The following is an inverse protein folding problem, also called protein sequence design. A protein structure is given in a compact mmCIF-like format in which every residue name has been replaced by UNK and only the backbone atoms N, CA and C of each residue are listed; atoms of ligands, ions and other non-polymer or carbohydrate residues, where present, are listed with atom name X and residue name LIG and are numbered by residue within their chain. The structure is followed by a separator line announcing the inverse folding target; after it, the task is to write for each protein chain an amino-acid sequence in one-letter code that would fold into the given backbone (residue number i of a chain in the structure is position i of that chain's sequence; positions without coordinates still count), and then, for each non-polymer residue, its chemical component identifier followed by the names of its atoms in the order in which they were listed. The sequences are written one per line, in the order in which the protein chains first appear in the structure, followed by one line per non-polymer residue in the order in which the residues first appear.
data_IF_768693878012
#
_entry.id   IF_768693878012
#
_cell.length_a   1.000
_cell.length_b   1.000
_cell.length_c   1.000
_cell.angle_alpha   90.00
_cell.angle_beta   90.00
_cell.angle_gamma   90.00
#
_symmetry.space_group_name_H-M   'P 1'
#
loop_
_entity.id
_entity.type
_entity.pdbx_description
1 polymer ?
#
# COMPACT_ATOMS: atom_id res chain seq x y z
N UNK A 1 -5.68 16.67 25.34
CA UNK A 1 -5.39 14.96 24.51
C UNK A 1 -4.57 15.40 22.98
N UNK A 2 -3.80 16.75 23.14
CA UNK A 2 -3.42 17.38 21.34
C UNK A 2 -2.29 16.66 20.97
N UNK A 3 -1.22 15.87 21.40
CA UNK A 3 -0.77 14.83 20.62
C UNK A 3 -0.35 14.06 21.16
N UNK A 4 -0.49 13.73 21.89
CA UNK A 4 -0.02 12.17 22.84
C UNK A 4 0.01 11.01 21.68
N UNK A 5 -0.73 11.16 20.84
CA UNK A 5 -0.97 10.07 19.47
C UNK A 5 0.52 10.03 18.43
N UNK A 6 1.24 11.25 18.97
CA UNK A 6 2.57 11.71 18.21
C UNK A 6 3.89 11.19 18.67
N UNK A 7 3.55 10.80 20.19
CA UNK A 7 4.51 10.25 20.76
C UNK A 7 5.19 9.00 20.50
N UNK A 8 6.28 9.06 20.84
CA UNK A 8 7.46 7.99 20.75
C UNK A 8 8.22 7.07 22.21
N UNK A 9 8.28 6.39 21.68
CA UNK A 9 8.83 5.68 23.43
C UNK A 9 10.03 5.25 23.19
N UNK A 10 11.06 5.33 24.56
CA UNK A 10 12.31 4.86 24.33
C UNK A 10 12.83 3.53 23.99
N UNK A 11 11.65 2.49 25.03
CA UNK A 11 11.46 1.02 24.47
C UNK A 11 10.09 0.59 24.05
N UNK A 12 10.19 -0.09 23.46
CA UNK A 12 8.79 -0.07 22.75
C UNK A 12 8.15 -1.48 23.03
N UNK A 13 6.38 -2.22 22.98
CA UNK A 13 5.62 -3.11 24.00
C UNK A 13 4.53 -2.68 23.29
N UNK A 14 3.73 -3.72 24.08
CA UNK A 14 2.22 -4.07 24.21
C UNK A 14 1.75 -2.70 24.83
N UNK A 15 2.24 -2.28 25.87
CA UNK A 15 1.83 -1.47 26.26
C UNK A 15 1.49 0.63 25.84
N UNK A 16 2.33 0.28 24.82
CA UNK A 16 2.60 1.84 24.33
C UNK A 16 2.17 1.53 22.44
N UNK A 17 2.92 0.53 21.93
CA UNK A 17 2.61 0.09 20.55
C UNK A 17 1.37 -0.46 20.57
N UNK A 18 0.12 0.34 19.96
CA UNK A 18 -1.48 -0.31 19.91
C UNK A 18 -1.52 -1.47 19.05
N UNK A 19 -0.52 -1.49 18.37
CA UNK A 19 -0.82 -2.33 17.14
C UNK A 19 -0.09 -4.20 17.90
N UNK A 20 0.82 -4.07 18.57
CA UNK A 20 1.60 -5.04 19.37
C UNK A 20 0.51 -6.18 20.09
N UNK A 21 -0.43 -6.81 20.03
CA UNK A 21 -1.10 -7.71 21.27
C UNK A 21 -2.47 -7.54 20.65
N UNK A 22 -2.85 -6.39 19.47
CA UNK A 22 -4.18 -6.09 19.23
C UNK A 22 -4.02 -6.53 17.94
N UNK A 23 -3.52 -6.09 16.80
CA UNK A 23 -3.77 -6.55 16.03
C UNK A 23 -2.43 -7.53 15.19
N UNK A 24 -1.48 -7.84 15.74
CA UNK A 24 -0.97 -9.28 15.50
C UNK A 24 -0.11 -9.59 16.44
N UNK A 25 0.33 -10.15 17.08
CA UNK A 25 1.03 -11.40 18.08
C UNK A 25 2.29 -10.43 18.04
N UNK A 26 3.10 -10.39 19.27
CA UNK A 26 4.56 -9.89 19.41
C UNK A 26 5.53 -10.88 18.71
N UNK A 27 5.41 -12.40 17.84
CA UNK A 27 6.46 -12.43 17.13
C UNK A 27 6.04 -12.27 15.80
N UNK A 28 5.52 -11.73 15.64
CA UNK A 28 5.36 -10.69 14.32
C UNK A 28 6.30 -9.33 13.85
N UNK A 29 6.79 -9.28 15.17
CA UNK A 29 7.99 -7.84 15.11
C UNK A 29 9.11 -7.90 15.74
N UNK A 30 10.11 -7.84 14.83
CA UNK A 30 11.60 -7.82 15.98
C UNK A 30 12.12 -6.02 15.80
N UNK A 31 12.59 -6.13 17.05
CA UNK A 31 12.84 -4.91 17.29
C UNK A 31 14.38 -4.49 16.91
N UNK A 32 15.07 -3.15 16.77
CA UNK A 32 15.90 -2.40 16.76
C UNK A 32 16.14 -1.56 17.04
N UNK A 33 17.38 -0.79 16.81
CA UNK A 33 17.58 0.27 17.60
C UNK A 33 17.56 1.65 16.40
N UNK A 34 17.32 2.89 16.65
CA UNK A 34 17.17 4.00 15.65
C UNK A 34 17.58 5.32 16.56
N UNK A 35 18.31 5.77 15.62
CA UNK A 35 19.30 7.10 16.57
C UNK A 35 18.36 8.48 15.99
N UNK A 36 18.42 9.16 16.42
CA UNK A 36 18.26 10.78 16.18
C UNK A 36 19.00 11.17 15.27
N UNK A 37 18.06 11.88 14.16
CA UNK A 37 18.98 12.18 12.76
C UNK A 37 18.43 14.04 12.89
N UNK A 38 19.79 14.48 13.18
CA UNK A 38 20.07 16.25 13.23
C UNK A 38 19.60 17.23 11.91
N UNK A 39 18.82 18.33 11.75
CA UNK A 39 18.60 18.65 10.63
C UNK A 39 17.67 18.74 9.59
N UNK A 40 16.83 17.73 10.58
CA UNK A 40 15.45 17.37 9.92
C UNK A 40 14.41 18.08 9.57
N UNK A 41 13.57 18.22 9.10
CA UNK A 41 12.25 19.28 8.20
C UNK A 41 11.48 18.25 8.31
N UNK A 42 9.72 18.75 8.80
CA UNK A 42 8.43 18.77 8.09
C UNK A 42 8.35 19.56 7.24
N UNK A 43 8.44 18.79 5.90
CA UNK A 43 8.06 19.46 4.73
C UNK A 43 6.67 19.54 4.55
N UNK A 44 5.63 18.26 5.07
CA UNK A 44 4.49 18.18 5.02
C UNK A 44 3.23 17.66 5.70
N UNK A 45 2.11 18.25 6.21
CA UNK A 45 1.30 17.56 7.33
C UNK A 45 -0.01 17.25 6.65
N UNK A 46 -0.47 16.01 6.76
CA UNK A 46 -2.08 15.92 6.82
C UNK A 46 -3.43 16.03 7.63
N UNK A 47 -3.30 17.53 6.81
CA UNK A 47 -4.45 18.15 8.18
C UNK A 47 -5.70 17.50 8.50
N UNK A 48 -5.82 16.60 7.28
CA UNK A 48 -7.84 16.01 7.06
C UNK A 48 -7.26 15.05 8.24
N UNK A 49 -6.25 14.21 8.28
CA UNK A 49 -5.61 12.90 8.97
C UNK A 49 -5.90 13.10 10.30
N UNK A 50 -4.71 14.06 10.55
CA UNK A 50 -4.52 15.17 11.77
C UNK A 50 -6.17 15.17 12.58
N UNK A 51 -6.48 15.79 11.80
CA UNK A 51 -7.98 15.91 12.84
C UNK A 51 -9.01 14.59 13.18
N UNK A 52 -8.63 13.59 11.70
CA UNK A 52 -9.44 12.46 11.83
C UNK A 52 -8.67 11.90 13.33
N UNK A 53 -7.86 11.76 13.67
CA UNK A 53 -7.27 11.36 14.77
C UNK A 53 -7.22 12.48 15.91
N UNK A 54 -7.89 13.47 15.94
CA UNK A 54 -8.06 14.12 17.19
C UNK A 54 -7.06 15.11 17.39
N UNK A 55 -5.91 14.85 16.38
CA UNK A 55 -4.77 15.76 17.04
C UNK A 55 -5.02 17.48 15.83
N UNK A 56 -5.41 17.88 17.31
CA UNK A 56 -6.26 19.49 17.09
C UNK A 56 -5.26 20.32 17.73
N UNK A 57 -3.82 20.97 17.25
CA UNK A 57 -3.84 22.14 18.04
C UNK A 57 -2.47 22.48 16.91
N UNK A 58 -1.65 23.99 17.08
CA UNK A 58 -1.07 24.82 16.28
C UNK A 58 0.07 23.95 15.57
N UNK A 59 0.02 23.96 14.02
CA UNK A 59 0.58 23.45 13.55
C UNK A 59 1.90 23.80 13.73
N UNK A 60 2.77 24.45 14.25
CA UNK A 60 4.27 24.74 14.90
C UNK A 60 4.25 23.86 16.07
N UNK A 61 3.33 23.66 16.90
CA UNK A 61 2.96 22.40 17.38
C UNK A 61 3.15 20.93 16.85
N UNK A 62 2.47 20.72 16.01
CA UNK A 62 2.64 19.44 15.47
C UNK A 62 4.09 19.04 14.99
N UNK A 63 4.27 20.02 13.97
CA UNK A 63 5.91 19.98 13.46
C UNK A 63 7.22 19.45 14.30
N UNK A 64 6.92 20.61 15.56
CA UNK A 64 7.68 20.25 17.02
C UNK A 64 7.71 18.71 17.32
N UNK A 65 6.67 18.60 17.32
CA UNK A 65 6.30 16.87 17.87
C UNK A 65 6.08 15.79 16.83
N UNK A 66 6.02 16.01 15.62
CA UNK A 66 6.72 15.25 14.30
C UNK A 66 8.13 15.01 14.21
N UNK A 67 8.89 15.89 14.52
CA UNK A 67 10.77 16.05 14.22
C UNK A 67 10.92 15.45 15.78
N UNK A 68 10.70 15.89 17.03
CA UNK A 68 11.22 15.48 18.45
C UNK A 68 10.65 14.02 17.82
N UNK A 69 9.46 13.43 17.48
CA UNK A 69 9.54 12.12 17.92
C UNK A 69 9.48 10.92 16.86
N UNK A 70 9.79 11.72 15.08
CA UNK A 70 9.90 10.41 14.30
C UNK A 70 11.35 11.11 13.29
N UNK A 71 11.82 11.99 13.70
CA UNK A 71 13.22 12.06 13.24
C UNK A 71 14.40 10.74 13.69
N UNK A 72 13.89 9.45 13.21
CA UNK A 72 15.06 8.83 14.17
C UNK A 72 15.16 8.00 13.00
N UNK A 73 16.50 7.23 12.84
CA UNK A 73 17.17 6.44 11.80
C UNK A 73 18.42 5.36 12.02
N UNK A 74 18.45 4.74 11.08
CA UNK A 74 19.24 3.37 11.38
C UNK A 74 20.86 4.15 11.27
N UNK A 75 21.84 3.57 12.50
CA UNK A 75 23.08 4.25 12.53
C UNK A 75 23.69 4.63 11.61
N UNK A 76 23.68 3.82 10.45
CA UNK A 76 24.57 4.41 9.14
C UNK A 76 23.72 4.89 8.31
N UNK A 77 22.57 5.30 9.16
CA UNK A 77 22.30 6.44 7.36
C UNK A 77 22.57 7.88 6.94
N UNK A 78 23.21 8.12 7.68
CA UNK A 78 23.75 9.38 7.36
C UNK A 78 25.33 9.77 7.71
N UNK A 79 25.82 10.97 7.90
CA UNK A 79 27.52 11.23 8.25
C UNK A 79 27.20 10.67 9.59
N UNK A 80 28.15 10.50 10.57
CA UNK A 80 28.14 10.59 12.07
C UNK A 80 27.44 11.79 12.63
N UNK A 81 28.50 12.76 12.55
CA UNK A 81 28.53 14.13 12.46
C UNK A 81 26.62 14.53 12.85
N UNK A 82 25.86 13.69 12.08
CA UNK A 82 24.26 14.00 12.46
C UNK A 82 23.63 12.98 12.57
N UNK A 83 24.18 11.89 13.11
CA UNK A 83 23.43 10.70 13.96
C UNK A 83 23.65 11.24 15.38
N UNK A 84 22.88 11.56 16.70
CA UNK A 84 23.04 11.88 17.64
C UNK A 84 22.85 10.47 18.30
N UNK A 85 24.11 9.36 18.84
CA UNK A 85 23.90 8.24 18.77
C UNK A 85 23.20 7.73 20.51
N UNK A 86 23.47 9.02 21.20
CA UNK A 86 23.13 9.10 22.81
C UNK A 86 21.39 9.21 22.80
N UNK A 87 20.69 9.92 21.74
CA UNK A 87 19.63 9.88 21.44
C UNK A 87 19.14 8.85 20.91
N UNK A 88 18.63 7.47 21.43
CA UNK A 88 18.34 6.14 20.54
C UNK A 88 16.98 5.96 21.28
N UNK A 89 16.38 5.68 20.30
CA UNK A 89 14.94 4.87 20.95
C UNK A 89 14.91 3.71 20.06
N UNK A 90 14.24 2.19 20.55
CA UNK A 90 13.64 0.82 19.79
C UNK A 90 12.66 1.54 19.32
N UNK A 91 12.79 0.72 18.03
CA UNK A 91 11.51 0.67 17.04
C UNK A 91 11.34 -0.67 16.35
N UNK A 92 10.17 -1.06 15.91
CA UNK A 92 10.27 -2.66 15.47
C UNK A 92 9.43 -2.64 14.15
N UNK A 93 10.25 -3.29 13.71
CA UNK A 93 9.89 -3.85 12.17
C UNK A 93 8.39 -4.93 11.94
N UNK A 94 7.59 -5.03 11.42
CA UNK A 94 6.81 -6.18 10.83
C UNK A 94 7.05 -7.06 10.38
N UNK A 95 7.16 -8.11 10.53
CA UNK A 95 7.87 -9.43 9.65
C UNK A 95 6.42 -9.83 8.92
N UNK A 96 6.60 -10.28 7.85
CA UNK A 96 5.66 -11.24 6.94
C UNK A 96 6.04 -11.84 5.61
N UNK A 97 5.37 -12.60 5.23
CA UNK A 97 6.16 -13.68 4.42
C UNK A 97 5.90 -13.13 2.82
N UNK A 98 6.52 -13.88 1.94
CA UNK A 98 6.50 -13.69 0.45
C UNK A 98 6.92 -14.80 0.17
N UNK A 99 6.57 -15.54 -1.08
CA UNK A 99 6.78 -16.73 -1.73
C UNK A 99 7.70 -16.34 -3.14
N UNK A 100 8.07 -14.84 -3.08
CA UNK A 100 9.09 -14.89 -3.99
C UNK A 100 10.34 -15.34 -3.99
N UNK A 101 11.49 -15.74 -4.91
CA UNK A 101 13.15 -16.29 -4.24
C UNK A 101 13.59 -15.15 -3.67
N UNK A 102 13.24 -13.64 -4.09
CA UNK A 102 14.27 -13.11 -3.31
C UNK A 102 13.59 -11.95 -2.74
N UNK A 103 13.29 -12.19 -1.67
CA UNK A 103 12.44 -11.23 -0.99
C UNK A 103 13.10 -10.59 0.49
N UNK A 104 12.84 -9.96 1.28
CA UNK A 104 13.06 -9.28 2.33
C UNK A 104 11.80 -9.78 3.26
N UNK A 105 12.17 -10.13 4.41
CA UNK A 105 11.57 -10.72 5.91
C UNK A 105 10.42 -10.21 6.22
N UNK A 106 9.88 -8.98 6.03
CA UNK A 106 8.63 -7.86 6.24
C UNK A 106 9.08 -6.82 5.43
N UNK A 107 9.14 -5.46 6.60
CA UNK A 107 8.86 -4.42 6.38
C UNK A 107 10.47 -3.62 7.29
N UNK A 108 11.27 -4.57 5.41
CA UNK A 108 12.92 -3.98 5.53
C UNK A 108 13.43 -2.48 6.02
N UNK A 109 12.20 -1.57 5.15
CA UNK A 109 12.84 0.27 5.55
C UNK A 109 11.80 0.76 6.49
N UNK A 110 10.80 0.31 7.45
CA UNK A 110 9.93 0.72 8.34
C UNK A 110 10.21 0.38 9.41
N UNK A 111 9.75 1.61 10.46
CA UNK A 111 10.08 1.31 11.79
C UNK A 111 8.64 1.64 12.58
N UNK A 112 8.03 1.16 13.63
CA UNK A 112 6.98 1.35 14.35
C UNK A 112 7.03 1.45 15.62
N UNK A 113 6.87 2.73 16.42
CA UNK A 113 6.84 3.32 17.76
C UNK A 113 5.34 3.83 18.10
N UNK A 114 4.37 3.33 19.22
CA UNK A 114 3.31 4.92 19.46
C UNK A 114 2.86 3.90 18.59
N UNK A 115 1.65 5.26 17.75
CA UNK A 115 0.61 4.60 17.34
C UNK A 115 1.12 5.00 15.70
N UNK A 116 2.28 5.25 15.27
CA UNK A 116 2.41 5.39 13.74
C UNK A 116 3.66 4.50 13.39
N UNK A 117 4.12 4.29 11.90
CA UNK A 117 4.86 3.65 10.92
C UNK A 117 5.88 4.98 10.47
N UNK A 118 7.36 4.65 10.83
CA UNK A 118 8.30 5.49 9.76
C UNK A 118 8.51 4.72 8.75
N UNK A 119 8.42 5.05 7.38
CA UNK A 119 8.89 4.65 6.32
C UNK A 119 9.99 5.21 5.99
N UNK A 120 11.25 4.75 5.53
CA UNK A 120 12.62 5.19 5.18
C UNK A 120 13.17 5.56 5.92
N UNK A 121 13.10 4.66 7.50
CA UNK A 121 14.23 4.48 8.73
C UNK A 121 15.49 4.20 8.14
N UNK A 122 15.80 3.81 7.21
CA UNK A 122 16.93 3.17 7.25
C UNK A 122 16.75 1.45 7.48
N UNK A 123 18.01 0.97 7.08
CA UNK A 123 18.21 -0.51 7.33
C UNK A 123 17.70 -0.99 8.96
N UNK A 124 17.22 -2.35 8.62
CA UNK A 124 16.92 -2.97 9.91
C UNK A 124 16.53 -4.15 9.53
N UNK A 125 16.31 -4.88 10.79
CA UNK A 125 16.49 -6.81 10.78
C UNK A 125 16.00 -7.61 9.59
N UNK A 126 15.30 -6.82 9.10
CA UNK A 126 14.27 -7.81 7.74
C UNK A 126 14.92 -7.94 6.19
N UNK A 127 16.09 -7.02 6.27
CA UNK A 127 16.57 -6.40 5.44
C UNK A 127 17.19 -8.20 4.58
N UNK A 128 17.23 -8.37 3.24
CA UNK A 128 17.55 -9.82 3.05
C UNK A 128 19.01 -9.43 2.27
N UNK A 129 19.94 -10.47 2.38
CA UNK A 129 21.61 -10.58 2.27
C UNK A 129 21.72 -10.75 0.35
N UNK A 130 20.19 -11.46 -0.14
CA UNK A 130 20.20 -11.92 -1.73
C UNK A 130 18.90 -10.55 -2.35
N UNK A 131 18.91 -9.80 -2.10
CA UNK A 131 18.26 -8.25 -2.29
C UNK A 131 19.36 -7.24 -2.94
N UNK A 132 19.10 -6.96 -4.21
CA UNK A 132 19.57 -6.09 -5.15
C UNK A 132 19.92 -4.58 -3.98
N UNK A 133 21.29 -4.10 -4.62
CA UNK A 133 21.42 -2.73 -3.59
C UNK A 133 20.38 -1.78 -3.76
N UNK A 134 19.34 -1.36 -4.74
CA UNK A 134 18.39 -0.55 -4.86
C UNK A 134 17.10 -0.82 -3.90
N UNK A 135 16.98 -2.20 -3.11
CA UNK A 135 16.04 -2.25 -2.54
C UNK A 135 16.81 -2.69 -0.67
N UNK A 136 18.15 -2.68 -0.99
CA UNK A 136 18.79 -2.46 0.56
C UNK A 136 19.35 -1.52 1.18
N UNK A 137 19.17 -0.36 0.75
CA UNK A 137 19.49 1.15 1.10
C UNK A 137 18.90 1.85 2.49
N UNK A 138 17.36 0.86 2.57
CA UNK A 138 16.58 1.71 3.18
C UNK A 138 15.85 3.03 3.40
N UNK A 139 16.25 3.57 2.42
CA UNK A 139 15.77 5.37 2.50
C UNK A 139 14.72 5.12 1.50
N UNK A 140 13.96 6.10 2.02
CA UNK A 140 12.78 6.19 0.85
C UNK A 140 13.18 8.17 0.46
N UNK A 141 13.07 8.11 -0.74
CA UNK A 141 13.30 9.43 -1.78
C UNK A 141 11.92 10.14 -1.44
N UNK A 142 12.59 11.41 -1.84
CA UNK A 142 11.33 12.54 -1.47
C UNK A 142 10.31 12.93 -2.37
N UNK A 143 10.61 12.33 -3.38
CA UNK A 143 9.53 12.10 -4.63
C UNK A 143 8.36 10.89 -4.54
N UNK A 144 9.00 10.06 -3.86
CA UNK A 144 8.67 8.43 -3.45
C UNK A 144 7.43 8.75 -2.55
N UNK A 145 7.90 9.64 -1.20
CA UNK A 145 6.81 9.64 -0.06
C UNK A 145 6.37 10.86 -0.23
N UNK A 146 5.89 11.79 -1.61
CA UNK A 146 5.20 13.01 -2.24
C UNK A 146 4.07 11.80 -3.14
N UNK A 147 4.13 11.12 -3.43
CA UNK A 147 3.83 9.50 -4.52
C UNK A 147 2.77 8.67 -3.54
N UNK A 148 3.19 8.52 -2.55
CA UNK A 148 2.57 7.75 -1.24
C UNK A 148 1.64 8.93 -0.48
N UNK A 149 2.25 10.13 -0.78
CA UNK A 149 0.76 11.04 0.15
C UNK A 149 -0.10 11.58 -0.71
N UNK A 150 0.13 11.33 -2.26
CA UNK A 150 -0.81 11.84 -2.90
C UNK A 150 -1.62 10.51 -2.89
N UNK A 151 -1.36 9.29 -3.32
CA UNK A 151 -1.76 8.20 -4.05
C UNK A 151 -2.65 7.60 -3.24
N UNK A 152 -2.28 7.62 -1.45
CA UNK A 152 -2.85 7.59 -0.15
C UNK A 152 -4.05 8.33 -0.12
N UNK A 153 -4.34 9.59 -0.32
CA UNK A 153 -5.67 10.50 -0.38
C UNK A 153 -6.46 10.34 -1.59
N UNK A 154 -6.04 10.01 -2.69
CA UNK A 154 -6.58 9.86 -3.76
C UNK A 154 -7.42 8.88 -4.11
N UNK A 155 -6.75 7.30 -3.11
CA UNK A 155 -7.22 5.91 -3.01
C UNK A 155 -7.80 6.08 -2.01
N UNK A 156 -7.68 6.77 -0.93
CA UNK A 156 -8.80 6.94 0.26
C UNK A 156 -10.23 7.91 -0.27
N UNK A 157 -10.15 8.85 -0.86
CA UNK A 157 -11.29 9.41 -1.17
C UNK A 157 -12.09 9.04 -1.96
N UNK A 158 -11.69 7.99 -3.13
CA UNK A 158 -12.68 7.52 -4.03
C UNK A 158 -12.19 6.10 -4.56
N UNK A 159 -11.54 4.68 -3.22
CA UNK A 159 -11.77 3.73 -3.56
C UNK A 159 -12.83 2.96 -1.58
N UNK A 160 -13.69 1.88 -2.39
CA UNK A 160 -14.46 1.49 -1.48
C UNK A 160 -13.84 1.39 -0.06
N UNK A 161 -12.66 0.69 0.23
CA UNK A 161 -11.81 0.45 1.56
C UNK A 161 -10.30 1.75 1.77
N UNK A 162 -10.69 2.78 0.66
CA UNK A 162 -9.38 3.33 0.48
C UNK A 162 -7.91 2.67 0.87
N UNK A 163 -7.02 3.67 1.05
CA UNK A 163 -5.90 3.24 1.46
C UNK A 163 -5.13 3.74 2.63
N UNK A 164 -3.93 3.20 2.94
CA UNK A 164 -3.03 4.17 4.05
C UNK A 164 -2.75 5.26 3.67
N UNK A 165 -3.01 5.89 4.85
CA UNK A 165 -2.66 7.55 4.65
C UNK A 165 -1.02 7.77 5.19
N UNK A 166 -0.74 8.69 4.69
CA UNK A 166 0.64 9.56 5.16
C UNK A 166 -0.07 10.84 6.36
N UNK A 167 0.99 11.04 7.20
CA UNK A 167 0.32 11.88 7.96
C UNK A 167 1.30 12.83 7.88
N UNK A 168 2.51 12.70 7.77
CA UNK A 168 3.65 13.58 7.63
C UNK A 168 4.93 13.52 6.73
N UNK A 169 5.24 13.86 6.33
CA UNK A 169 7.01 14.02 5.36
C UNK A 169 7.99 14.71 6.05
N UNK A 170 8.70 13.94 6.59
CA UNK A 170 9.92 14.60 7.16
C UNK A 170 11.24 14.84 6.51
N UNK A 171 11.81 15.89 5.67
CA UNK A 171 12.78 15.97 4.95
C UNK A 171 14.35 15.77 5.48
N UNK A 172 14.87 14.95 5.13
CA UNK A 172 16.02 14.16 6.43
C UNK A 172 16.82 14.89 6.00
N UNK A 173 17.06 15.79 4.46
CA UNK A 173 18.27 16.78 3.89
C UNK A 173 19.34 15.95 3.62
N UNK A 174 19.35 14.64 4.14
CA UNK A 174 20.48 13.55 3.07
C UNK A 174 20.15 13.47 1.53
N UNK A 175 20.98 12.94 0.93
CA UNK A 175 21.00 12.44 -0.16
C UNK A 175 21.52 11.03 -0.74
N UNK A 176 20.40 10.42 -1.67
CA UNK A 176 21.07 8.97 -1.69
C UNK A 176 21.32 9.03 -3.10
N UNK A 177 22.49 7.76 -4.06
CA UNK A 177 22.44 7.79 -5.30
C UNK A 177 20.69 7.16 -5.62
N UNK A 178 20.30 7.40 -6.79
CA UNK A 178 19.05 6.47 -7.63
C UNK A 178 19.83 5.54 -8.19
N UNK A 179 20.28 4.44 -7.74
CA UNK A 179 20.53 3.69 -9.03
C UNK A 179 19.43 2.91 -9.75
N UNK A 180 18.47 2.99 -10.06
CA UNK A 180 17.34 2.86 -11.13
C UNK A 180 18.09 3.68 -12.36
N UNK A 181 18.21 4.58 -12.27
CA UNK A 181 18.98 5.57 -14.02
C UNK A 181 20.26 5.57 -14.20
N UNK A 182 20.80 5.36 -15.57
CA UNK A 182 22.00 5.30 -15.67
C UNK A 182 22.85 5.77 -15.22
N UNK A 183 22.08 7.47 -15.05
CA UNK A 183 23.31 8.47 -13.95
C UNK A 183 23.28 8.44 -13.21
N UNK A 184 22.69 7.61 -12.08
CA UNK A 184 22.76 7.43 -10.88
C UNK A 184 22.66 8.72 -10.01
N UNK A 185 21.41 9.47 -10.21
CA UNK A 185 20.86 10.71 -10.01
C UNK A 185 21.14 10.87 -8.45
N UNK A 186 21.97 11.91 -7.63
CA UNK A 186 21.98 11.59 -6.06
C UNK A 186 20.56 12.56 -5.43
N UNK A 187 19.04 11.69 -5.35
CA UNK A 187 18.11 12.20 -4.62
C UNK A 187 18.23 12.55 -2.82
N UNK A 188 17.27 13.40 -2.95
CA UNK A 188 17.02 13.65 -1.58
C UNK A 188 16.06 12.56 -0.60
N UNK A 189 16.00 12.24 0.56
CA UNK A 189 15.83 11.51 1.39
C UNK A 189 14.74 11.68 2.13
N UNK A 190 13.49 11.05 2.30
CA UNK A 190 12.47 11.60 3.19
C UNK A 190 12.14 10.24 4.53
N UNK A 191 11.74 10.88 5.29
CA UNK A 191 10.93 9.92 6.19
C UNK A 191 9.23 10.13 6.01
N UNK A 192 8.48 9.04 5.97
CA UNK A 192 6.85 9.37 5.74
C UNK A 192 6.74 8.63 7.10
N UNK A 193 5.96 9.33 8.19
CA UNK A 193 5.26 8.97 8.67
C UNK A 193 3.36 8.63 8.27
N UNK A 194 3.19 6.94 8.60
CA UNK A 194 2.10 6.89 7.74
C UNK A 194 1.14 5.98 8.94
N UNK A 195 0.03 5.29 8.53
CA UNK A 195 -0.70 5.09 9.27
C UNK A 195 0.00 3.03 8.85
N UNK A 196 -0.33 2.22 10.12
CA UNK A 196 0.31 0.74 9.98
C UNK A 196 -0.63 -0.02 9.29
N UNK A 197 -0.37 -0.68 8.58
CA UNK A 197 -1.61 -1.96 7.88
C UNK A 197 -0.99 -3.30 8.53
N UNK A 198 -1.38 -4.35 9.02
CA UNK A 198 -1.97 -5.85 8.45
C UNK A 198 -2.82 -6.39 6.86
N UNK A 199 -1.46 -7.12 6.69
CA UNK A 199 -1.34 -7.12 5.03
C UNK A 199 -1.72 -8.89 5.16
N UNK A 200 -2.50 -9.81 4.25
CA UNK A 200 -2.16 -10.95 3.74
C UNK A 200 -0.92 -12.02 4.00
N UNK A 201 -0.02 -10.77 3.64
CA UNK A 201 1.73 -11.75 3.45
C UNK A 201 1.51 -12.08 5.10
N UNK A 202 1.22 -11.57 6.26
CA UNK A 202 1.39 -11.58 7.89
C UNK A 202 1.09 -12.72 8.34
N UNK A 203 0.30 -14.00 7.08
CA UNK A 203 -0.01 -14.87 7.47
C UNK A 203 0.54 -15.70 6.96
N UNK A 204 1.27 -15.52 5.80
CA UNK A 204 2.17 -16.35 4.96
C UNK A 204 3.52 -16.87 5.55
N UNK A 205 4.31 -17.48 5.18
CA UNK A 205 5.71 -17.86 5.35
C UNK A 205 6.58 -17.13 4.77
N UNK A 206 7.75 -16.89 5.23
CA UNK A 206 8.60 -16.24 4.35
C UNK A 206 10.01 -17.16 4.20
N UNK A 207 10.08 -18.25 3.37
CA UNK A 207 10.58 -19.29 2.76
C UNK A 207 12.26 -19.10 2.59
N UNK A 208 12.16 -17.62 1.60
CA UNK A 208 13.16 -17.50 0.71
C UNK A 208 13.37 -15.72 1.47
N UNK A 209 13.47 -15.29 2.85
CA UNK A 209 14.28 -14.72 3.31
C UNK A 209 15.43 -15.00 3.76
N UNK A 210 16.66 -14.48 3.67
CA UNK A 210 18.25 -15.03 4.28
C UNK A 210 18.53 -13.61 4.66
N UNK A 211 18.33 -13.63 6.25
CA UNK A 211 18.80 -12.44 7.11
C UNK A 211 20.58 -12.62 7.08
N UNK A 212 20.71 -11.36 8.00
CA UNK A 212 21.91 -11.33 8.43
C UNK A 212 21.89 -12.60 9.46
N UNK A 213 23.48 -13.16 9.39
CA UNK A 213 23.71 -13.94 10.57
C UNK A 213 23.41 -13.87 11.83
N UNK A 214 23.72 -12.26 12.09
CA UNK A 214 23.35 -11.84 13.61
C UNK A 214 21.56 -12.03 13.77
N UNK A 215 20.88 -12.34 12.55
CA UNK A 215 19.49 -12.36 12.52
C UNK A 215 18.61 -13.38 12.19
N UNK A 216 19.72 -14.76 12.04
CA UNK A 216 19.32 -15.75 11.38
C UNK A 216 18.16 -16.69 11.79
N UNK A 217 17.75 -15.99 13.40
CA UNK A 217 16.65 -16.67 14.31
C UNK A 217 15.57 -16.33 13.85
N UNK A 218 15.13 -15.10 12.85
CA UNK A 218 14.18 -14.90 12.34
C UNK A 218 13.61 -15.43 11.17
N UNK A 219 14.35 -16.51 10.50
CA UNK A 219 14.51 -17.12 9.22
C UNK A 219 13.96 -18.43 10.30
N UNK A 220 14.48 -19.09 11.22
CA UNK A 220 14.51 -20.08 12.07
C UNK A 220 12.98 -20.64 12.47
N UNK A 221 12.59 -19.24 13.17
CA UNK A 221 10.79 -19.68 13.81
C UNK A 221 10.00 -19.03 13.04
N UNK A 222 9.97 -18.83 11.82
CA UNK A 222 8.94 -18.21 10.76
C UNK A 222 7.60 -18.69 10.93
N UNK A 223 7.49 -20.15 11.25
CA UNK A 223 6.74 -21.01 11.46
C UNK A 223 5.80 -20.64 12.16
N UNK A 224 6.54 -20.41 13.72
CA UNK A 224 5.92 -20.12 15.10
C UNK A 224 5.16 -19.00 14.70
N UNK A 225 6.00 -17.74 13.85
CA UNK A 225 5.34 -16.45 13.81
C UNK A 225 3.53 -16.95 13.07
N UNK A 226 3.57 -17.35 11.93
CA UNK A 226 2.98 -17.83 11.55
C UNK A 226 1.38 -18.25 12.34
N UNK A 227 2.08 -19.48 13.07
CA UNK A 227 1.03 -20.11 13.77
C UNK A 227 0.38 -18.96 14.78
N UNK A 228 1.06 -18.43 15.08
CA UNK A 228 0.62 -17.27 16.53
C UNK A 228 -0.18 -16.19 16.00
N UNK A 229 0.12 -15.76 14.95
CA UNK A 229 -0.36 -14.71 13.93
C UNK A 229 -2.66 -15.07 13.43
N UNK A 230 -2.13 -16.61 12.84
CA UNK A 230 -3.02 -17.09 12.49
C UNK A 230 -4.67 -16.67 13.32
N UNK A 231 -4.71 -17.00 14.61
CA UNK A 231 -5.42 -16.33 15.59
C UNK A 231 -6.24 -14.89 15.09
N UNK A 232 -5.73 -14.28 14.59
CA UNK A 232 -5.92 -12.60 14.49
C UNK A 232 -6.71 -12.84 13.40
N UNK A 233 -6.99 -13.50 12.45
CA UNK A 233 -7.56 -13.24 11.11
C UNK A 233 -9.22 -12.80 11.32
N UNK A 234 -9.31 -14.08 12.39
CA UNK A 234 -10.91 -14.17 13.13
C UNK A 234 -11.34 -12.30 13.14
N UNK A 235 -10.65 -11.66 14.02
CA UNK A 235 -10.94 -10.51 14.28
C UNK A 235 -10.66 -9.49 13.79
N UNK A 236 -10.05 -9.39 12.95
CA UNK A 236 -9.36 -8.55 11.52
C UNK A 236 -10.55 -7.93 10.84
N UNK A 237 -10.81 -9.76 10.34
CA UNK A 237 -12.07 -9.31 9.31
C UNK A 237 -13.34 -9.63 9.60
N UNK A 238 -13.91 -10.37 10.51
CA UNK A 238 -15.36 -10.47 10.87
C UNK A 238 -15.77 -9.93 12.06
N UNK A 239 -14.73 -9.38 12.79
CA UNK A 239 -15.33 -8.65 14.45
C UNK A 239 -15.76 -9.49 15.28
N UNK A 240 -15.74 -10.61 15.28
CA UNK A 240 -16.36 -11.49 16.40
C UNK A 240 -15.57 -12.74 16.22
N UNK A 241 -15.07 -13.56 17.62
CA UNK A 241 -14.48 -14.63 17.70
C UNK A 241 -15.29 -16.13 17.52
N UNK A 242 -14.69 -16.73 16.39
CA UNK A 242 -15.47 -18.29 16.45
C UNK A 242 -16.07 -17.99 14.56
N UNK A 243 -16.22 -17.23 13.82
CA UNK A 243 -16.44 -16.96 12.79
C UNK A 243 -15.68 -18.10 11.82
N UNK A 244 -16.17 -19.10 11.03
CA UNK A 244 -15.99 -20.47 10.40
C UNK A 244 -14.97 -19.69 9.19
N UNK A 245 -13.81 -20.30 9.17
CA UNK A 245 -12.59 -19.94 8.05
C UNK A 245 -13.00 -19.83 6.88
N UNK A 246 -13.87 -20.44 6.45
CA UNK A 246 -14.43 -20.32 4.60
C UNK A 246 -15.28 -18.72 4.53
N UNK A 247 -15.48 -18.50 5.99
CA UNK A 247 -16.90 -16.68 5.63
C UNK A 247 -15.76 -15.72 5.87
N UNK A 248 -14.65 -16.28 6.50
CA UNK A 248 -13.27 -15.21 6.61
C UNK A 248 -12.68 -14.47 5.98
N UNK A 249 -12.58 -16.11 5.00
CA UNK A 249 -11.57 -15.68 3.76
C UNK A 249 -12.36 -15.23 2.79
N UNK A 250 -13.80 -15.88 2.58
CA UNK A 250 -14.77 -14.99 1.67
C UNK A 250 -14.84 -13.37 1.83
N UNK A 251 -14.68 -13.20 3.20
CA UNK A 251 -14.89 -11.44 3.29
C UNK A 251 -13.79 -10.92 2.95
N UNK A 252 -12.06 -11.31 3.17
CA UNK A 252 -10.83 -11.14 1.95
C UNK A 252 -11.33 -10.83 0.92
N UNK A 253 -11.73 -11.87 0.15
CA UNK A 253 -12.01 -11.62 -1.22
C UNK A 253 -13.03 -11.02 -1.80
N UNK A 254 -14.04 -10.77 -0.96
CA UNK A 254 -15.15 -9.40 -1.13
C UNK A 254 -14.42 -7.89 -1.05
N UNK A 255 -13.42 -7.78 -0.10
CA UNK A 255 -13.01 -6.46 0.26
C UNK A 255 -11.61 -6.45 -1.10
N UNK A 256 -11.13 -7.35 -1.37
CA UNK A 256 -9.63 -7.81 -2.26
C UNK A 256 -10.71 -7.36 -3.70
N UNK A 257 -11.34 -7.99 -3.98
CA UNK A 257 -12.51 -7.89 -5.31
C UNK A 257 -12.76 -6.38 -5.64
N UNK A 258 -13.82 -6.03 -4.19
CA UNK A 258 -14.57 -4.85 -4.69
C UNK A 258 -13.40 -3.49 -5.11
N UNK A 259 -12.22 -3.97 -3.60
CA UNK A 259 -11.38 -2.54 -4.30
C UNK A 259 -10.48 -2.21 -5.59
N UNK A 260 -10.25 -3.65 -5.83
CA UNK A 260 -9.52 -4.21 -7.11
C UNK A 260 -10.14 -3.57 -8.24
N UNK A 261 -11.60 -3.72 -7.97
CA UNK A 261 -12.67 -4.00 -9.30
C UNK A 261 -12.84 -2.06 -9.35
N UNK A 262 -12.93 -1.54 -8.77
CA UNK A 262 -12.92 -0.08 -8.07
C UNK A 262 -12.18 0.76 -8.99
N UNK A 263 -10.90 0.31 -8.51
CA UNK A 263 -9.72 0.99 -9.16
C UNK A 263 -9.47 0.88 -10.71
N UNK A 264 -9.38 -0.26 -11.15
CA UNK A 264 -9.64 -0.87 -12.52
C UNK A 264 -10.70 0.42 -13.51
N UNK A 265 -11.59 0.15 -12.77
CA UNK A 265 -12.67 0.72 -13.05
C UNK A 265 -12.85 1.94 -13.16
N UNK A 266 -12.13 3.10 -12.28
CA UNK A 266 -12.32 4.18 -12.32
C UNK A 266 -10.67 5.03 -12.98
N UNK A 267 -10.22 3.97 -13.05
CA UNK A 267 -8.25 3.69 -14.44
C UNK A 267 -7.35 4.32 -13.24
N UNK A 268 -7.26 4.08 -12.12
CA UNK A 268 -5.78 3.95 -11.62
C UNK A 268 -5.88 2.96 -10.92
N UNK A 269 -5.38 1.68 -11.79
CA UNK A 269 -4.82 0.55 -11.07
C UNK A 269 -3.84 0.57 -10.17
N UNK A 270 -3.26 -0.27 -9.21
CA UNK A 270 -2.37 -0.34 -8.43
C UNK A 270 -0.82 -0.38 -9.05
N UNK A 271 -1.09 -1.84 -10.65
CA UNK A 271 -0.11 -1.71 -10.81
C UNK A 271 1.08 -2.88 -10.38
N UNK A 272 1.06 -2.93 -8.94
CA UNK A 272 1.74 -4.28 -8.18
C UNK A 272 1.22 -4.98 -7.25
N UNK A 273 -0.13 -6.23 -7.12
CA UNK A 273 -0.80 -6.30 -6.23
C UNK A 273 -0.18 -7.83 -6.03
N UNK A 274 0.71 -7.89 -4.74
CA UNK A 274 0.83 -9.03 -4.24
C UNK A 274 0.45 -8.91 -2.90
N UNK A 275 0.33 -10.18 -2.26
CA UNK A 275 -0.38 -9.88 -0.49
C UNK A 275 0.16 -9.32 0.88
N UNK A 276 1.82 -8.32 0.00
CA UNK A 276 2.13 -7.61 1.07
C UNK A 276 1.73 -6.06 0.65
N UNK A 277 1.33 -5.99 -0.67
CA UNK A 277 0.87 -4.46 -1.29
C UNK A 277 -0.42 -4.08 -1.61
N UNK A 278 -1.03 -4.95 -0.21
CA UNK A 278 -2.71 -4.55 0.17
C UNK A 278 -2.96 -5.33 1.85
N UNK A 279 -3.66 -4.41 2.28
CA UNK A 279 -4.24 -4.31 3.70
C UNK A 279 -5.29 -5.30 3.53
N UNK A 280 -5.08 -6.17 4.92
CA UNK A 280 -6.40 -7.12 4.37
C UNK A 280 -7.79 -7.03 5.05
N UNK A 281 -7.88 -5.63 5.41
CA UNK A 281 -9.07 -4.59 5.27
C UNK A 281 -9.31 -4.31 3.53
N UNK A 282 -8.61 -4.32 2.69
CA UNK A 282 -8.73 -3.85 1.28
C UNK A 282 -8.55 -2.61 1.26
N UNK A 283 -7.42 -2.05 1.86
CA UNK A 283 -6.96 -1.08 1.84
C UNK A 283 -5.73 -0.96 1.09
N UNK A 284 -5.28 0.02 -0.17
CA UNK A 284 -4.12 -0.15 -0.86
C UNK A 284 -2.85 0.65 0.03
N UNK A 285 -1.93 0.29 -0.59
CA UNK A 285 -0.53 0.65 0.07
C UNK A 285 0.69 0.26 -0.78
N UNK A 286 1.57 1.24 -0.74
CA UNK A 286 3.04 0.96 -1.53
C UNK A 286 2.70 1.09 -3.05
N UNK A 287 2.45 2.68 -3.22
CA UNK A 287 2.11 3.36 -4.40
C UNK A 287 2.95 3.77 -5.48
N UNK A 288 4.36 2.84 -5.67
CA UNK A 288 5.40 2.99 -6.05
C UNK A 288 4.97 2.68 -8.07
N UNK A 289 3.94 1.79 -8.29
CA UNK A 289 3.74 1.63 -9.67
C UNK A 289 1.94 1.74 -9.77
N UNK A 290 1.79 2.10 -8.95
CA UNK A 290 0.06 2.68 -9.12
C UNK A 290 0.07 4.17 -10.65
N UNK A 291 -0.77 4.16 -11.27
CA UNK A 291 -0.96 5.43 -12.26
C UNK A 291 -2.27 5.21 -12.84
N UNK A 292 -2.32 6.29 -13.29
CA UNK A 292 -3.63 6.66 -14.09
C UNK A 292 -3.32 6.02 -15.63
N UNK A 293 -4.67 5.68 -15.80
CA UNK A 293 -4.97 4.45 -17.16
C UNK A 293 -5.68 5.85 -18.00
N UNK A 294 -5.26 5.93 -19.68
CA UNK A 294 -6.56 6.22 -20.36
C UNK A 294 -7.42 6.18 -20.49
N UNK A 295 -7.57 4.82 -21.18
CA UNK A 295 -8.70 4.05 -21.53
C UNK A 295 -8.92 2.08 -20.92
N UNK A 296 -9.85 1.66 -20.98
CA UNK A 296 -9.86 -0.18 -20.92
C UNK A 296 -8.91 -0.95 -21.21
N UNK A 297 -7.82 -0.50 -21.69
CA UNK A 297 -6.33 -0.87 -21.93
C UNK A 297 -5.78 -1.99 -21.03
N UNK A 298 -5.43 -3.10 -21.56
CA UNK A 298 -4.40 -4.39 -20.65
C UNK A 298 -3.29 -3.61 -20.57
N UNK A 299 -2.90 -2.46 -19.64
CA UNK A 299 -1.57 -1.94 -20.02
C UNK A 299 -0.56 -2.60 -18.93
N UNK A 300 0.47 -3.09 -18.89
CA UNK A 300 1.41 -3.65 -17.92
C UNK A 300 2.30 -2.69 -17.57
N UNK A 301 1.95 -1.99 -16.11
CA UNK A 301 2.53 -1.20 -14.96
C UNK A 301 3.78 -1.53 -14.30
N UNK A 302 4.17 -2.76 -13.99
CA UNK A 302 5.10 -3.33 -13.03
C UNK A 302 5.50 -4.46 -13.93
N UNK A 303 6.43 -5.00 -14.04
CA UNK A 303 7.18 -6.17 -13.98
C UNK A 303 6.79 -7.50 -13.35
N UNK A 304 5.99 -8.51 -14.06
CA UNK A 304 5.92 -9.71 -13.28
C UNK A 304 5.09 -10.10 -12.51
N UNK A 305 3.64 -9.29 -12.56
CA UNK A 305 2.46 -9.06 -11.89
C UNK A 305 1.11 -8.96 -12.52
N UNK A 306 1.72 -8.94 -14.29
CA UNK A 306 0.48 -9.34 -15.31
C UNK A 306 0.14 -7.86 -15.69
N UNK A 307 -0.77 -7.53 -16.55
CA UNK A 307 -1.43 -6.01 -16.72
C UNK A 307 -2.73 -5.86 -16.62
N UNK A 308 -3.01 -4.73 -16.06
CA UNK A 308 -4.54 -4.20 -15.77
C UNK A 308 -5.72 -5.07 -15.50
N UNK A 309 -5.94 -5.95 -16.37
CA UNK A 309 -7.32 -6.80 -16.89
C UNK A 309 -6.27 -8.60 -16.74
N UNK A 310 -5.71 -8.82 -16.47
CA UNK A 310 -4.99 -10.19 -16.04
C UNK A 310 -4.20 -10.30 -15.06
N UNK A 311 -3.84 -9.08 -14.25
CA UNK A 311 -3.31 -9.56 -12.85
C UNK A 311 -3.98 -10.21 -11.79
N UNK A 312 -4.97 -10.44 -12.29
CA UNK A 312 -6.39 -11.57 -11.14
C UNK A 312 -5.38 -12.84 -11.27
N UNK A 313 -5.00 -13.36 -12.16
CA UNK A 313 -4.15 -14.78 -12.11
C UNK A 313 -3.16 -15.01 -11.12
N UNK A 314 -2.73 -13.98 -11.04
CA UNK A 314 -1.37 -13.99 -9.99
C UNK A 314 -1.72 -13.83 -8.74
N UNK A 315 -3.10 -12.77 -8.77
CA UNK A 315 -4.32 -12.59 -6.99
C UNK A 315 -4.50 -14.17 -6.60
N UNK A 316 -5.11 -14.57 -7.42
CA UNK A 316 -5.76 -16.17 -7.08
C UNK A 316 -4.58 -17.12 -6.82
N UNK A 317 -3.84 -17.16 -7.91
CA UNK A 317 -2.53 -17.72 -6.96
C UNK A 317 -2.02 -17.95 -5.96
N UNK A 318 -1.89 -16.11 -5.14
CA UNK A 318 -1.35 -16.00 -3.83
C UNK A 318 -2.35 -16.34 -2.86
N UNK A 319 -3.46 -16.05 -3.27
CA UNK A 319 -5.10 -16.47 -2.43
C UNK A 319 -4.84 -17.94 -2.10
N UNK A 320 -4.71 -18.75 -2.97
CA UNK A 320 -4.58 -20.20 -2.82
C UNK A 320 -3.59 -20.81 -1.76
N UNK A 321 -2.23 -19.90 -2.37
CA UNK A 321 -1.43 -20.07 -0.86
C UNK A 321 -1.40 -19.85 0.41
N UNK A 322 -2.16 -18.42 0.38
CA UNK A 322 -2.64 -17.89 2.03
C UNK A 322 -3.65 -18.66 1.72
N UNK A 323 -4.35 -19.28 1.79
CA UNK A 323 -5.74 -20.38 2.05
C UNK A 323 -5.05 -21.02 2.58
N UNK A 324 -3.99 -21.89 1.96
CA UNK A 324 -3.44 -22.85 2.25
C UNK A 324 -2.67 -23.18 3.71
N UNK A 325 -2.17 -22.08 3.89
CA UNK A 325 -1.13 -21.67 4.97
C UNK A 325 -2.02 -21.36 6.28
N UNK A 326 -3.11 -20.52 5.77
CA UNK A 326 -4.25 -20.20 7.00
C UNK A 326 -4.70 -21.19 7.79
N UNK A 327 -5.21 -22.41 6.48
CA UNK A 327 -5.79 -23.92 6.78
C UNK A 327 -5.18 -24.33 7.56
N UNK A 328 -3.70 -24.78 7.31
CA UNK A 328 -2.72 -25.55 8.05
C UNK A 328 -2.77 -25.12 9.29
N UNK A 329 -2.27 -23.91 9.59
CA UNK A 329 -1.92 -22.91 11.01
C UNK A 329 -3.50 -22.85 11.78
N UNK A 330 -4.64 -23.24 11.08
CA UNK A 330 -5.83 -23.19 11.83
C UNK A 330 -5.78 -24.42 12.47
N UNK A 331 -7.39 -24.85 12.71
CA UNK A 331 -7.66 -25.78 12.78
C UNK A 331 -7.68 -26.99 11.61
N UNK A 332 -7.72 -26.17 10.59
CA UNK A 332 -7.75 -27.75 9.24
C UNK A 332 -8.97 -27.62 8.94
N UNK A 333 -10.30 -26.68 8.54
CA UNK A 333 -11.32 -26.85 8.53
C UNK A 333 -11.81 -26.88 7.22
N UNK A 334 -10.86 -26.46 6.01
CA UNK A 334 -10.47 -26.50 4.57
C UNK A 334 -10.18 -27.80 3.88
N UNK A 335 -11.08 -28.62 2.76
CA UNK A 335 -10.31 -29.46 2.24
C UNK A 335 -9.72 -28.42 0.89
N UNK A 336 -8.68 -28.86 0.24
CA UNK A 336 -7.80 -28.59 -1.12
C UNK A 336 -8.96 -28.34 -1.77
N UNK A 337 -10.33 -28.50 -2.25
CA UNK A 337 -10.94 -28.73 -3.62
C UNK A 337 -11.79 -27.47 -2.62
N UNK A 338 -12.17 -27.03 -1.58
CA UNK A 338 -12.72 -25.67 -1.18
C UNK A 338 -12.11 -24.44 -1.70
N UNK A 339 -10.94 -24.89 -0.69
CA UNK A 339 -9.21 -23.79 -0.79
C UNK A 339 -8.94 -22.86 -2.51
N UNK A 340 -9.56 -24.46 -3.34
CA UNK A 340 -9.51 -23.60 -4.50
C UNK A 340 -10.67 -23.28 -5.07
N UNK A 341 -11.69 -23.67 -4.59
CA UNK A 341 -12.88 -22.59 -5.12
C UNK A 341 -13.00 -21.83 -4.32
N UNK A 342 -12.80 -21.41 -3.53
CA UNK A 342 -12.67 -20.25 -2.83
C UNK A 342 -11.86 -19.29 -3.80
N UNK A 343 -10.50 -19.79 -3.77
CA UNK A 343 -9.79 -18.85 -4.43
C UNK A 343 -10.24 -18.33 -6.21
N UNK A 344 -10.48 -19.03 -6.46
CA UNK A 344 -11.48 -19.29 -7.86
C UNK A 344 -12.70 -17.96 -7.91
N UNK A 345 -13.15 -18.11 -6.26
CA UNK A 345 -14.21 -16.84 -6.25
C UNK A 345 -14.46 -16.14 -6.51
N UNK A 346 -13.01 -15.44 -6.38
CA UNK A 346 -12.42 -13.98 -6.27
C UNK A 346 -12.61 -13.26 -8.31
N UNK A 347 -12.24 -14.03 -8.88
CA UNK A 347 -12.44 -13.49 -10.40
C UNK A 347 -13.77 -13.12 -10.66
N UNK A 348 -14.65 -14.00 -10.08
CA UNK A 348 -16.29 -14.13 -10.11
C UNK A 348 -16.68 -12.49 -9.42
N UNK A 349 -16.08 -12.73 -8.14
CA UNK A 349 -16.79 -11.75 -7.01
C UNK A 349 -15.65 -10.15 -7.62
N UNK A 350 -14.77 -10.32 -8.53
CA UNK A 350 -14.01 -9.01 -9.43
C UNK A 350 -14.67 -8.64 -10.40
N UNK A 351 -15.08 -9.66 -11.20
CA UNK A 351 -16.09 -9.31 -12.28
C UNK A 351 -17.29 -8.35 -11.96
N UNK A 352 -18.05 -8.84 -10.95
CA UNK A 352 -19.15 -8.54 -10.79
C UNK A 352 -19.36 -7.35 -9.38
N UNK A 353 -18.07 -7.13 -9.13
CA UNK A 353 -17.55 -5.56 -9.02
C UNK A 353 -17.54 -4.55 -9.98
N UNK A 354 -16.87 -5.32 -11.16
CA UNK A 354 -16.37 -3.81 -12.24
C UNK A 354 -17.51 -3.36 -12.36
N UNK A 355 -18.58 -4.50 -13.01
CA UNK A 355 -19.62 -4.21 -13.05
C UNK A 355 -20.54 -3.19 -12.97
N UNK A 356 -20.72 -3.55 -11.20
CA UNK A 356 -21.35 -2.56 -10.48
C UNK A 356 -20.63 -1.32 -10.76
N UNK A 357 -19.78 -1.46 -10.15
CA UNK A 357 -18.43 0.48 -10.38
C UNK A 357 -18.95 0.95 -11.70
N UNK A 358 -18.88 -0.02 -12.88
CA UNK A 358 -18.90 0.66 -14.51
C UNK A 358 -20.44 1.40 -14.58
N UNK A 359 -21.37 0.52 -13.80
CA UNK A 359 -22.60 1.30 -13.75
C UNK A 359 -22.34 2.70 -12.84
N UNK A 360 -21.91 2.96 -11.89
CA UNK A 360 -21.63 3.85 -10.92
C UNK A 360 -21.34 5.11 -11.75
N UNK A 361 -19.76 4.97 -12.06
CA UNK A 361 -19.12 5.85 -13.48
C UNK A 361 -19.95 6.00 -14.33
N UNK A 362 -21.30 5.51 -15.11
CA UNK A 362 -22.03 5.94 -16.28
C UNK A 362 -23.49 6.68 -15.13
N UNK A 363 -23.56 6.67 -14.01
CA UNK A 363 -24.49 7.15 -12.86
C UNK A 363 -25.38 6.53 -13.31
N UNK A 364 -25.49 5.46 -13.55
CA UNK A 364 -26.91 4.26 -13.24
C UNK A 364 -26.89 3.39 -12.09
N UNK A 365 -28.22 4.22 -11.16
CA UNK A 365 -28.20 3.90 -9.86
C UNK A 365 -28.56 2.13 -9.93
N UNK A 366 -29.71 1.58 -10.85
CA UNK A 366 -30.08 0.58 -10.94
C UNK A 366 -28.97 -0.43 -11.16
N UNK A 367 -28.90 -1.26 -10.10
CA UNK A 367 -27.53 -2.45 -10.35
C UNK A 367 -28.73 -3.71 -10.16
N UNK A 368 -29.53 -4.09 -11.25
CA UNK A 368 -30.51 -5.05 -11.42
C UNK A 368 -29.34 -6.30 -12.86
N UNK A 369 -30.00 -6.83 -12.35
CA UNK A 369 -29.14 -8.11 -12.97
C UNK A 369 -29.23 -8.37 -14.49
N UNK A 370 -30.00 -7.61 -15.26
CA UNK A 370 -30.55 -6.63 -16.99
C UNK A 370 -28.89 -5.56 -16.89
N UNK A 371 -28.53 -4.67 -16.09
CA UNK A 371 -28.25 -3.73 -16.08
C UNK A 371 -26.26 -4.33 -15.65
N UNK A 372 -26.42 -5.26 -15.02
CA UNK A 372 -24.96 -5.72 -14.75
C UNK A 372 -24.46 -6.72 -15.66
N UNK A 373 -25.65 -7.24 -16.65
CA UNK A 373 -24.93 -8.08 -17.72
C UNK A 373 -24.56 -6.83 -18.58
N UNK A 374 -25.22 -5.97 -18.98
CA UNK A 374 -25.35 -5.02 -19.99
C UNK A 374 -23.96 -4.22 -19.85
N UNK A 375 -23.58 -4.04 -18.37
CA UNK A 375 -22.38 -3.45 -18.06
C UNK A 375 -21.29 -4.50 -18.45
N UNK A 376 -21.20 -5.61 -18.10
CA UNK A 376 -20.34 -6.84 -18.25
C UNK A 376 -20.34 -6.93 -19.87
N UNK A 377 -21.00 -6.84 -20.86
CA UNK A 377 -21.31 -6.65 -22.63
C UNK A 377 -19.97 -5.13 -22.34
N UNK A 378 -20.60 -4.06 -22.17
CA UNK A 378 -19.80 -2.83 -22.65
C UNK A 378 -18.40 -3.00 -21.86
N UNK A 379 -18.22 -3.42 -21.10
CA UNK A 379 -16.54 -3.83 -20.25
C UNK A 379 -15.90 -4.95 -21.61
N UNK A 380 -16.75 -5.85 -21.61
CA UNK A 380 -15.74 -6.94 -23.19
C UNK A 380 -15.67 -5.95 -24.08
N UNK A 381 -16.25 -5.11 -24.93
CA UNK A 381 -16.12 -4.39 -25.86
C UNK A 381 -15.18 -3.33 -25.75
N UNK A 382 -14.86 -2.88 -24.67
CA UNK A 382 -14.03 -1.45 -24.46
C UNK A 382 -12.63 -1.98 -23.59
N UNK A 383 -12.19 -3.25 -23.27
CA UNK A 383 -11.24 -3.88 -23.00
C UNK A 383 -10.51 -4.08 -24.11
N UNK A 384 -9.04 -4.02 -23.91
CA UNK A 384 -8.19 -4.21 -24.77
C UNK A 384 -7.47 -5.57 -24.63
N UNK A 385 -7.05 -6.41 -25.05
CA UNK A 385 -7.07 -7.64 -25.05
C UNK A 385 -5.48 -8.04 -25.46
N UNK A 386 -4.65 -7.04 -25.73
CA UNK A 386 -3.33 -7.31 -26.07
C UNK A 386 -2.56 -6.41 -24.72
N UNK A 387 -1.67 -6.68 -24.26
CA UNK A 387 -1.02 -6.22 -23.21
C UNK A 387 -0.12 -5.06 -23.88
N UNK A 388 -0.42 -3.95 -23.49
CA UNK A 388 0.33 -2.55 -23.69
C UNK A 388 1.00 -2.03 -22.89
N UNK A 389 1.78 -0.72 -23.20
CA UNK A 389 2.39 0.19 -22.39
C UNK A 389 1.89 1.42 -22.90
N UNK A 390 2.07 2.52 -21.70
CA UNK A 390 1.12 3.28 -21.73
C UNK A 390 1.90 4.31 -22.69
N UNK A 391 1.22 4.14 -23.95
CA UNK A 391 2.09 5.42 -25.41
C UNK A 391 1.61 6.55 -25.57
N UNK A 392 0.14 6.64 -25.38
CA UNK A 392 -0.35 7.83 -25.41
C UNK A 392 -1.42 7.98 -24.23
N UNK A 393 -2.10 8.97 -23.72
CA UNK A 393 -2.75 10.08 -22.68
C UNK A 393 -4.05 10.25 -23.61
N UNK A 394 -4.52 10.27 -23.87
CA UNK A 394 -6.08 10.33 -24.18
C UNK A 394 -7.47 9.77 -24.11
N UNK A 395 -8.21 10.33 -22.81
CA UNK A 395 -9.66 9.70 -22.23
C UNK A 395 -10.47 10.08 -23.21
N UNK A 396 -10.25 11.29 -23.69
CA UNK A 396 -11.72 12.12 -24.66
C UNK A 396 -12.49 11.09 -25.30
N UNK A 397 -11.48 10.12 -26.33
CA UNK A 397 -11.26 9.07 -27.06
C UNK A 397 -12.43 8.17 -26.52
N UNK A 398 -11.82 7.94 -25.35
CA UNK A 398 -12.14 6.81 -24.44
C UNK A 398 -13.59 7.03 -23.98
N UNK A 399 -14.21 8.18 -23.81
CA UNK A 399 -15.27 8.61 -23.01
C UNK A 399 -16.46 8.45 -24.77
N UNK A 400 -16.04 9.19 -25.56
CA UNK A 400 -16.91 8.90 -26.40
C UNK A 400 -17.42 7.53 -26.91
N UNK A 401 -16.19 6.92 -26.99
CA UNK A 401 -16.71 5.20 -27.19
C UNK A 401 -17.34 4.97 -26.22
N UNK A 402 -16.92 5.24 -24.85
CA UNK A 402 -18.02 4.73 -24.11
C UNK A 402 -19.88 5.23 -24.31
N UNK A 403 -19.70 6.58 -24.55
CA UNK A 403 -21.30 6.90 -24.51
C UNK A 403 -22.10 6.06 -26.15
N UNK A 404 -20.97 5.95 -26.82
CA UNK A 404 -21.52 5.26 -28.16
C UNK A 404 -21.59 3.75 -27.67
N UNK A 405 -21.10 2.98 -27.08
CA UNK A 405 -21.35 1.40 -26.78
C UNK A 405 -22.60 1.38 -26.00
N UNK A 406 -22.54 2.62 -24.84
CA UNK A 406 -23.56 2.61 -23.82
C UNK A 406 -24.77 2.80 -24.14
N UNK A 407 -24.92 3.85 -25.32
CA UNK A 407 -26.49 3.93 -26.27
C UNK A 407 -26.63 2.59 -27.22
N UNK A 408 -25.67 1.95 -27.78
CA UNK A 408 -26.22 0.77 -28.42
C UNK A 408 -26.76 -0.63 -27.17
N UNK A 409 -25.90 -0.32 -26.28
CA UNK A 409 -26.58 -1.46 -25.21
C UNK A 409 -27.72 -0.93 -24.37
N UNK A 410 -28.79 -0.01 -24.54
CA UNK A 410 -29.85 0.66 -24.11
C UNK A 410 -29.67 1.32 -23.35
N UNK A 411 -28.58 2.28 -22.66
CA UNK A 411 -28.15 3.19 -21.76
C UNK A 411 -28.68 4.54 -22.22
N UNK A 412 -29.50 5.10 -21.45
CA UNK A 412 -29.90 6.02 -21.86
C UNK A 412 -28.60 7.54 -21.04
N UNK A 413 -27.41 7.79 -21.45
CA UNK A 413 -26.44 8.43 -20.12
C UNK A 413 -26.32 9.40 -21.24
N UNK A 414 -26.02 11.25 -20.82
CA UNK A 414 -25.52 11.87 -21.58
C UNK A 414 -23.53 12.47 -21.16
N UNK A 415 -23.23 12.04 -20.48
CA UNK A 415 -22.09 11.81 -19.99
C UNK A 415 -21.69 10.81 -18.82
N UNK A 416 -20.46 10.59 -18.52
CA UNK A 416 -19.63 9.74 -17.72
C UNK A 416 -18.78 10.73 -16.89
N UNK A 417 -18.73 10.07 -15.60
CA UNK A 417 -18.03 10.50 -14.66
C UNK A 417 -16.17 10.52 -14.67
N UNK A 418 -15.60 8.95 -14.73
CA UNK A 418 -14.26 8.97 -15.05
C UNK A 418 -13.46 9.89 -14.43
N UNK A 419 -13.22 10.44 -13.67
CA UNK A 419 -12.61 11.78 -13.38
C UNK A 419 -10.89 11.09 -13.06
N UNK A 420 -10.64 10.10 -12.95
CA UNK A 420 -9.30 9.81 -12.39
C UNK A 420 -8.17 9.14 -13.65
N UNK A 421 -9.20 8.92 -14.79
CA UNK A 421 -8.67 9.14 -16.34
C UNK A 421 -7.86 10.17 -16.94
N UNK A 422 -7.93 11.21 -16.40
CA UNK A 422 -7.31 12.17 -16.48
C UNK A 422 -5.54 12.18 -16.57
N UNK A 423 -4.88 12.81 -17.25
CA UNK A 423 -3.14 12.43 -17.46
C UNK A 423 -2.98 13.11 -16.42
N UNK A 424 -3.34 14.52 -16.07
CA UNK A 424 -2.68 14.68 -14.58
C UNK A 424 -2.27 13.29 -13.65
N UNK A 425 -3.39 12.48 -13.57
CA UNK A 425 -2.41 11.65 -12.37
C UNK A 425 -1.48 10.24 -13.39
N UNK A 426 -1.25 10.63 -14.23
CA UNK A 426 -0.26 9.65 -14.57
C UNK A 426 0.55 9.88 -14.01
N UNK A 427 1.64 8.86 -13.64
CA UNK A 427 3.05 8.66 -13.24
C UNK A 427 4.01 9.55 -14.38
N UNK A 428 3.49 9.58 -14.82
CA UNK A 428 5.10 10.48 -16.25
C UNK A 428 4.34 11.82 -15.99
N UNK A 429 3.18 12.40 -15.88
CA UNK A 429 3.21 14.02 -15.06
C UNK A 429 3.27 14.13 -13.88
N UNK A 430 3.09 13.28 -12.99
CA UNK A 430 3.50 13.00 -11.58
C UNK A 430 4.82 13.29 -11.69
N UNK A 431 5.59 12.85 -12.20
CA UNK A 431 7.16 12.32 -12.22
C UNK A 431 7.48 13.87 -12.82
N UNK A 432 7.22 14.55 -13.82
CA UNK A 432 7.69 16.14 -14.62
C UNK A 432 7.31 16.76 -13.46
N UNK A 433 6.43 17.24 -12.68
CA UNK A 433 6.05 18.11 -11.76
C UNK A 433 6.94 17.88 -10.52
N UNK A 434 7.67 16.51 -10.02
CA UNK A 434 8.60 16.23 -8.98
C UNK A 434 9.75 16.81 -9.60
N UNK A 435 10.41 17.01 -10.24
CA UNK A 435 11.75 17.01 -11.27
C UNK A 435 11.77 18.87 -11.51
N UNK A 436 10.32 19.32 -11.36
CA UNK A 436 10.50 21.14 -11.56
C UNK A 436 10.01 21.46 -9.72
N UNK A 437 9.95 21.05 -8.59
CA UNK A 437 9.07 21.01 -7.19
C UNK A 437 10.80 20.87 -6.51
N UNK A 438 10.43 22.42 -6.12
CA UNK A 438 11.08 22.75 -4.74
C UNK A 438 11.10 21.97 -3.63
N UNK A 439 11.69 21.40 -2.72
CA UNK A 439 11.41 20.42 -1.88
C UNK A 439 11.30 21.14 -0.10
N UNK A 440 10.89 22.57 -0.45
CA UNK A 440 10.31 23.05 0.84
C UNK A 440 8.57 22.94 1.12
N UNK A 441 8.24 23.11 2.47
CA UNK A 441 7.22 23.37 2.88
C UNK A 441 5.97 23.65 1.90
N UNK A 442 6.28 24.92 1.60
CA UNK A 442 5.68 25.35 0.51
C UNK A 442 5.15 25.05 -0.60
N UNK A 443 6.03 24.48 -1.47
CA UNK A 443 6.09 23.57 -2.83
C UNK A 443 5.82 22.45 -2.95
N UNK A 444 6.19 21.64 -1.76
CA UNK A 444 5.13 19.71 -1.52
C UNK A 444 3.90 20.26 -1.19
N UNK A 445 3.63 21.57 -0.53
CA UNK A 445 2.46 21.45 0.06
C UNK A 445 1.40 21.52 -1.00
N UNK A 446 2.04 22.74 -1.68
CA UNK A 446 1.48 23.28 -3.32
C UNK A 446 1.01 21.97 -4.34
N UNK A 447 1.95 21.39 -4.41
CA UNK A 447 1.97 20.27 -5.28
C UNK A 447 1.13 19.28 -4.58
N UNK A 448 1.32 18.56 -3.83
CA UNK A 448 0.21 17.44 -2.94
C UNK A 448 -1.35 18.17 -3.14
N UNK A 449 -1.60 19.29 -2.65
CA UNK A 449 -3.21 19.93 -2.65
C UNK A 449 -3.26 20.14 -4.22
N UNK A 450 -2.46 20.28 -5.35
CA UNK A 450 -3.33 20.28 -6.86
C UNK A 450 -3.66 18.88 -7.56
N UNK A 451 -3.65 18.04 -6.33
CA UNK A 451 -4.03 16.47 -6.84
C UNK A 451 -5.43 16.03 -6.02
N UNK A 452 -5.05 16.44 -4.88
CA UNK A 452 -6.35 16.86 -4.16
C UNK A 452 -8.05 17.66 -4.48
N UNK A 453 -7.57 18.70 -5.01
CA UNK A 453 -8.41 19.73 -5.21
C UNK A 453 -9.76 18.94 -6.63
#
# INVERSE_FOLDING_TARGET
MGTELLKTHKLVGVDNTPCIGNLLPEESFVSFDAYKLSGTEVVWTNKKLLQDYGINCDENLIKNELVKNFSYVSEDYAKKDRININDQKQFMADQYGSRHEVCNGGSARCGINGNFQIKGIGRNPLISQNISESHSHGKLFIDEAISEAIWGEICHKHLPYGAIRTLAIIKTNTKHAFTYQDDTPNKHCALAVREMSVRPAHFERCTFFWPEKSYSFLRDNDANRVRKAVPYLSKLLGGMEDIPLGEVLNELINRLASQIAASRVKGIPHGSLTSSNISIDGRFLDFGTITAVPDFGNYVLANGVGAVWDDHELIESWLENLFDTVNHYSKGELTSNQIKDLSYGFSKALCDYENRYLLDELGIEDHSERNLQSANTLKERLKGDERKIITRFNDNEFRQKVLVESKKLGFNISHTKFTLREGKYSAFNMHQNHLHTKYDCQSISCLINSYLS
#
